data_IF_134011514701
#
_entry.id   IF_134011514701
#
_cell.length_a   1.000
_cell.length_b   1.000
_cell.length_c   1.000
_cell.angle_alpha   90.00
_cell.angle_beta   90.00
_cell.angle_gamma   90.00
#
_symmetry.space_group_name_H-M   'P 1'
#
loop_
_entity.id
_entity.type
_entity.pdbx_description
1 polymer ?
#
# COMPACT_ATOMS: atom_id res chain seq x y z
N UNK A 1 26.96 24.34 1.32
CA UNK A 1 26.95 22.71 0.41
C UNK A 1 26.23 22.02 1.17
N UNK A 2 24.93 21.23 1.20
CA UNK A 2 24.35 20.52 1.69
C UNK A 2 24.93 19.05 1.36
N UNK A 3 26.10 17.82 2.28
CA UNK A 3 26.42 17.17 1.65
C UNK A 3 25.07 15.89 1.90
N UNK A 4 24.71 15.35 0.97
CA UNK A 4 23.69 14.24 0.70
C UNK A 4 24.38 13.03 0.99
N UNK A 5 24.52 12.92 2.01
CA UNK A 5 25.18 11.42 2.18
C UNK A 5 24.44 10.32 1.40
N UNK A 6 25.51 9.22 1.00
CA UNK A 6 25.45 8.35 0.11
C UNK A 6 23.65 7.58 0.79
N UNK A 7 22.88 7.19 -0.38
CA UNK A 7 21.75 6.86 0.27
C UNK A 7 22.39 5.12 0.54
N UNK A 8 22.13 4.52 2.08
CA UNK A 8 22.44 3.30 2.00
C UNK A 8 21.27 2.58 1.73
N UNK A 9 21.84 1.44 1.06
CA UNK A 9 20.96 0.15 0.07
C UNK A 9 19.81 0.12 1.09
N UNK A 10 18.60 -0.24 0.62
CA UNK A 10 17.73 -0.80 1.50
C UNK A 10 17.63 -2.17 1.84
N UNK A 11 17.51 -2.26 3.25
CA UNK A 11 17.61 -3.79 3.80
C UNK A 11 16.42 -4.40 2.86
N UNK A 12 17.13 -5.41 3.12
CA UNK A 12 16.10 -6.66 2.32
C UNK A 12 14.63 -6.28 3.07
N UNK A 13 13.79 -7.29 2.61
CA UNK A 13 12.59 -7.52 3.67
C UNK A 13 13.02 -8.53 4.31
N UNK A 14 12.88 -8.74 5.57
CA UNK A 14 12.95 -10.29 5.98
C UNK A 14 12.31 -11.17 6.16
N UNK A 15 13.17 -12.12 5.28
CA UNK A 15 12.50 -13.31 4.93
C UNK A 15 11.81 -13.91 5.71
N UNK A 16 10.28 -13.96 5.22
CA UNK A 16 9.44 -14.21 5.46
C UNK A 16 8.53 -15.70 4.46
N UNK A 17 9.02 -16.67 4.33
CA UNK A 17 8.19 -17.87 3.45
C UNK A 17 6.81 -17.95 3.21
N UNK A 18 6.29 -17.99 2.27
CA UNK A 18 4.88 -17.96 1.37
C UNK A 18 4.62 -19.46 2.23
N UNK A 19 5.57 -20.10 3.00
CA UNK A 19 4.07 -21.15 3.74
C UNK A 19 4.28 -21.17 4.95
N UNK A 20 4.42 -20.13 5.47
CA UNK A 20 4.29 -19.37 6.72
C UNK A 20 2.99 -18.43 6.79
N UNK A 21 2.92 -17.96 5.61
CA UNK A 21 1.85 -17.49 5.66
C UNK A 21 0.55 -18.42 5.10
N UNK A 22 0.77 -19.11 4.53
CA UNK A 22 -0.11 -20.49 4.20
C UNK A 22 -0.82 -20.82 5.44
N UNK A 23 -0.40 -21.55 6.51
CA UNK A 23 0.02 -22.03 7.51
C UNK A 23 -0.98 -20.76 8.46
N UNK A 24 -0.60 -19.55 8.13
CA UNK A 24 -1.73 -18.69 8.89
C UNK A 24 -2.80 -18.14 8.56
N UNK A 25 -2.71 -18.37 7.22
CA UNK A 25 -4.13 -18.48 6.37
C UNK A 25 -5.15 -18.84 6.81
N UNK A 26 -4.31 -20.73 6.32
CA UNK A 26 -5.36 -21.66 6.18
C UNK A 26 -6.20 -22.38 7.52
N UNK A 27 -5.99 -21.70 9.05
CA UNK A 27 -6.56 -21.61 9.77
C UNK A 27 -7.74 -20.97 10.46
N UNK A 28 -8.66 -20.01 9.12
CA UNK A 28 -9.47 -18.95 8.93
C UNK A 28 -10.48 -19.59 8.54
N UNK A 29 -11.66 -19.73 8.96
CA UNK A 29 -13.02 -19.86 8.45
C UNK A 29 -13.42 -19.79 6.95
N UNK A 30 -13.15 -18.48 6.24
CA UNK A 30 -14.14 -17.89 5.08
C UNK A 30 -12.62 -18.73 3.93
N UNK A 31 -13.36 -20.03 3.14
CA UNK A 31 -12.72 -20.21 2.41
C UNK A 31 -12.22 -19.44 1.26
N UNK A 32 -11.03 -20.06 0.21
CA UNK A 32 -9.70 -19.06 -0.81
C UNK A 32 -10.40 -17.80 -1.29
N UNK A 33 -10.64 -16.92 -0.27
CA UNK A 33 -10.54 -15.32 -0.58
C UNK A 33 -9.24 -15.24 -1.61
N UNK A 34 -8.44 -15.48 -1.08
CA UNK A 34 -6.73 -15.24 -1.98
C UNK A 34 -6.22 -17.07 -2.18
N UNK A 35 -5.73 -16.85 -2.83
CA UNK A 35 -4.43 -18.45 -2.99
C UNK A 35 -2.94 -17.40 -2.73
N UNK A 36 -2.35 -18.24 -1.68
CA UNK A 36 -0.92 -17.82 -1.65
C UNK A 36 -0.08 -17.59 -3.04
N UNK A 37 -0.55 -18.62 -3.41
CA UNK A 37 1.07 -19.45 -4.10
C UNK A 37 0.97 -18.19 -5.76
N UNK A 38 0.21 -17.61 -5.36
CA UNK A 38 -0.13 -16.07 -6.73
C UNK A 38 0.97 -15.10 -6.17
N UNK A 39 1.16 -14.86 -4.88
CA UNK A 39 2.10 -14.17 -4.53
C UNK A 39 3.47 -14.32 -4.36
N UNK A 40 3.79 -13.24 -4.10
CA UNK A 40 5.71 -13.03 -3.99
C UNK A 40 5.82 -11.80 -3.00
N UNK A 41 6.77 -11.42 -2.50
CA UNK A 41 7.32 -10.76 -1.68
C UNK A 41 7.83 -9.31 -3.00
N UNK A 42 7.13 -8.33 -2.62
CA UNK A 42 7.04 -7.07 -3.24
C UNK A 42 8.80 -6.35 -3.65
N UNK A 43 8.99 -6.43 -4.59
CA UNK A 43 10.75 -6.09 -4.73
C UNK A 43 10.96 -4.85 -4.10
N UNK A 44 12.05 -4.49 -3.85
CA UNK A 44 12.72 -3.45 -3.06
C UNK A 44 12.64 -2.17 -4.33
N UNK A 45 12.68 -2.48 -5.42
CA UNK A 45 12.74 -1.37 -6.47
C UNK A 45 11.63 -0.77 -6.69
N UNK A 46 10.48 -1.13 -6.37
CA UNK A 46 9.09 -0.45 -6.35
C UNK A 46 8.85 0.27 -5.36
N UNK A 47 10.13 0.59 -4.02
CA UNK A 47 10.06 1.39 -2.93
C UNK A 47 10.71 2.57 -3.72
N UNK A 48 11.45 2.58 -4.57
CA UNK A 48 12.49 3.26 -5.14
C UNK A 48 11.93 4.53 -6.39
N UNK A 49 10.64 3.59 -6.77
CA UNK A 49 10.19 4.28 -7.62
C UNK A 49 9.82 5.87 -7.17
N UNK A 50 10.24 6.76 -8.85
CA UNK A 50 9.71 8.34 -8.57
C UNK A 50 8.28 8.14 -8.49
N UNK A 51 7.87 9.09 -7.57
CA UNK A 51 6.01 9.09 -7.81
C UNK A 51 5.68 9.80 -9.26
N UNK A 52 6.11 10.92 -9.92
CA UNK A 52 5.41 11.36 -11.41
C UNK A 52 5.42 10.63 -12.07
N UNK A 53 6.38 9.46 -12.66
CA UNK A 53 6.45 8.93 -13.41
C UNK A 53 5.24 7.87 -13.11
N UNK A 54 5.76 7.32 -12.00
CA UNK A 54 5.26 5.66 -11.63
C UNK A 54 3.84 5.15 -10.74
N UNK A 55 3.43 7.04 -10.58
CA UNK A 55 2.07 6.80 -9.52
C UNK A 55 0.71 5.51 -10.24
N UNK A 56 0.70 5.85 -10.98
CA UNK A 56 -0.20 4.37 -11.83
C UNK A 56 -0.02 3.26 -11.47
N UNK A 57 1.64 2.39 -11.55
CA UNK A 57 1.88 1.87 -11.42
C UNK A 57 2.27 0.72 -10.22
N UNK A 58 3.15 2.14 -9.27
CA UNK A 58 2.33 1.82 -7.90
C UNK A 58 1.36 1.68 -7.61
N UNK A 59 0.51 2.47 -7.77
CA UNK A 59 -1.40 2.08 -7.48
C UNK A 59 -1.53 1.02 -7.70
N UNK A 60 -1.46 0.43 -8.81
CA UNK A 60 -1.79 -0.81 -9.87
C UNK A 60 -1.03 -2.27 -8.91
N UNK A 61 0.15 -2.00 -8.48
CA UNK A 61 1.11 -3.23 -8.02
C UNK A 61 0.89 -3.22 -6.84
N UNK A 62 0.21 -2.36 -5.70
CA UNK A 62 -0.74 -2.33 -4.45
C UNK A 62 -1.87 -2.48 -4.10
N UNK A 63 -2.32 -2.38 -5.22
CA UNK A 63 -3.73 -2.93 -5.27
C UNK A 63 -3.94 -4.88 -5.26
N UNK A 64 -4.45 -5.11 -4.28
CA UNK A 64 -5.12 -6.49 -4.13
C UNK A 64 -3.29 -7.22 -3.29
N UNK A 65 -2.18 -6.05 -3.43
CA UNK A 65 -1.13 -6.66 -2.08
C UNK A 65 -1.60 -6.70 -0.74
N UNK A 66 -1.11 -8.10 -0.52
CA UNK A 66 -1.54 -8.28 1.38
C UNK A 66 0.08 -7.55 2.54
N UNK A 67 -0.31 -6.85 3.47
CA UNK A 67 0.49 -6.90 4.37
C UNK A 67 0.46 -7.89 5.33
N UNK A 68 1.64 -8.38 5.02
CA UNK A 68 2.04 -9.30 6.57
C UNK A 68 2.94 -8.50 7.83
N UNK A 69 2.25 -8.27 8.92
CA UNK A 69 2.71 -7.74 9.90
C UNK A 69 1.77 -8.27 11.59
N UNK A 70 3.07 -8.51 11.87
CA UNK A 70 2.82 -9.54 13.47
C UNK A 70 1.89 -10.93 13.14
N UNK A 71 0.85 -10.51 13.95
CA UNK A 71 -0.10 -11.90 13.52
C UNK A 71 -1.33 -11.07 12.20
N UNK A 72 -0.98 -10.66 11.62
CA UNK A 72 -2.19 -10.24 10.93
C UNK A 72 -1.75 -9.99 9.07
N UNK A 73 -2.52 -10.38 8.61
CA UNK A 73 -2.40 -10.58 7.03
C UNK A 73 -3.67 -9.32 6.48
N UNK A 74 -3.36 -8.60 5.90
CA UNK A 74 -4.01 -7.52 5.84
C UNK A 74 -4.35 -7.31 4.39
N UNK A 75 -5.08 -7.93 3.29
CA UNK A 75 -5.12 -7.58 1.97
C UNK A 75 -5.70 -5.75 1.68
N UNK A 76 -4.92 -5.32 0.53
CA UNK A 76 -5.40 -4.04 0.38
C UNK A 76 -6.15 -3.94 -0.93
N UNK A 77 -7.52 -3.66 -0.80
CA UNK A 77 -8.37 -4.04 -1.85
C UNK A 77 -8.16 -2.40 -2.72
N UNK A 78 -7.78 -0.97 -2.47
CA UNK A 78 -7.60 -0.12 -2.75
C UNK A 78 -6.62 0.93 -2.48
N UNK A 79 -6.13 1.74 -2.82
CA UNK A 79 -4.89 2.31 -2.59
C UNK A 79 -5.16 3.84 -3.09
N UNK A 80 -4.61 5.11 -2.38
CA UNK A 80 -4.28 6.30 -3.02
C UNK A 80 -2.51 6.57 -3.04
N UNK A 81 -2.21 6.95 -3.92
CA UNK A 81 -0.65 7.39 -4.13
C UNK A 81 -0.80 8.72 -3.97
N UNK A 82 0.86 9.61 -2.77
CA UNK A 82 0.69 11.00 -2.19
C UNK A 82 2.66 10.80 -2.88
N UNK A 83 2.67 11.69 -3.59
CA UNK A 83 3.76 12.45 -3.77
C UNK A 83 4.32 12.83 -2.12
N UNK A 84 5.64 13.08 -2.19
CA UNK A 84 5.93 13.92 -0.36
C UNK A 84 6.04 15.43 -0.62
N UNK A 85 6.32 15.52 -2.17
CA UNK A 85 6.66 17.01 -1.99
C UNK A 85 5.22 18.03 -1.88
N UNK A 86 5.11 18.86 -0.60
CA UNK A 86 3.85 19.58 -0.72
C UNK A 86 3.54 20.31 -1.49
N UNK A 87 4.27 20.94 -2.36
CA UNK A 87 4.31 22.06 -3.65
C UNK A 87 3.24 21.06 -5.06
N UNK A 88 3.35 19.93 -5.01
CA UNK A 88 2.56 19.20 -6.50
C UNK A 88 1.81 18.40 -5.23
N UNK A 89 1.33 17.94 -3.99
CA UNK A 89 0.07 17.88 -3.54
C UNK A 89 -0.35 18.29 -2.45
N UNK A 90 -1.27 18.85 -2.09
CA UNK A 90 -2.18 19.45 -1.12
C UNK A 90 -2.70 18.30 0.07
N UNK A 91 -2.64 17.10 -0.49
CA UNK A 91 -2.94 16.07 0.83
C UNK A 91 -2.13 15.19 1.09
N UNK A 92 -0.07 15.88 0.53
CA UNK A 92 1.01 15.79 1.15
C UNK A 92 0.96 15.51 2.69
N UNK A 93 0.48 15.53 3.61
CA UNK A 93 0.71 16.46 4.67
C UNK A 93 2.04 15.29 5.07
N UNK A 94 2.55 15.70 6.34
CA UNK A 94 3.97 15.17 7.18
C UNK A 94 3.87 13.02 7.77
N UNK A 95 3.33 12.24 6.68
CA UNK A 95 2.32 10.99 6.94
C UNK A 95 3.64 10.51 7.82
N UNK A 96 4.72 10.34 7.18
CA UNK A 96 5.90 9.63 8.11
C UNK A 96 7.31 10.06 7.59
N UNK A 97 8.09 10.54 8.58
CA UNK A 97 9.46 10.83 8.42
C UNK A 97 10.24 9.58 7.97
N UNK A 98 11.61 9.51 7.06
CA UNK A 98 12.05 9.02 6.66
C UNK A 98 12.63 8.23 8.07
N UNK A 99 12.06 6.98 8.67
CA UNK A 99 13.20 6.51 9.11
C UNK A 99 14.09 5.69 8.27
N UNK A 100 15.13 5.02 8.64
CA UNK A 100 16.03 4.89 7.56
C UNK A 100 15.99 3.43 6.49
N UNK A 101 14.73 2.83 6.71
CA UNK A 101 14.17 2.13 6.11
C UNK A 101 13.24 2.48 4.54
N UNK A 102 13.66 1.78 3.54
CA UNK A 102 13.17 2.12 2.28
C UNK A 102 11.49 2.22 2.45
N UNK A 103 10.83 1.56 3.28
CA UNK A 103 9.28 1.13 3.15
C UNK A 103 9.10 1.38 4.85
N UNK A 104 7.92 1.82 5.08
CA UNK A 104 7.82 1.58 6.62
C UNK A 104 6.07 1.21 6.50
N UNK A 105 5.04 0.44 7.06
CA UNK A 105 3.78 0.21 7.41
C UNK A 105 3.49 0.82 8.85
N UNK A 106 2.78 1.89 8.58
CA UNK A 106 2.14 2.34 9.92
C UNK A 106 0.40 2.87 10.16
N UNK A 107 0.31 2.93 11.12
CA UNK A 107 -1.08 3.68 11.20
C UNK A 107 -0.69 5.08 11.57
N UNK A 108 -1.51 6.11 10.72
CA UNK A 108 -1.55 7.62 11.39
C UNK A 108 -3.25 7.72 11.80
N UNK A 109 -3.29 9.06 12.86
CA UNK A 109 -4.62 9.76 13.08
C UNK A 109 -4.54 11.15 12.02
N UNK A 110 -5.78 10.61 11.27
CA UNK A 110 -5.98 11.77 10.40
C UNK A 110 -7.75 11.97 9.64
N UNK A 111 -8.13 13.09 9.76
CA UNK A 111 -9.71 13.30 9.57
C UNK A 111 -10.45 12.62 10.61
N UNK A 112 -10.16 12.66 12.04
CA UNK A 112 -10.89 12.15 12.99
C UNK A 112 -10.92 10.34 12.80
N UNK A 113 -10.12 9.89 11.76
CA UNK A 113 -9.77 7.80 11.35
C UNK A 113 -8.54 7.70 11.60
N UNK A 114 -8.29 6.21 11.90
CA UNK A 114 -6.79 5.84 11.58
C UNK A 114 -7.13 5.42 10.47
N UNK A 115 -5.98 5.89 9.88
CA UNK A 115 -5.62 5.33 8.18
C UNK A 115 -4.40 4.30 8.29
N UNK A 116 -3.90 3.48 7.36
CA UNK A 116 -3.13 2.51 7.35
C UNK A 116 -2.15 3.10 6.03
N UNK A 117 -1.06 2.79 6.28
CA UNK A 117 -0.02 3.94 5.36
C UNK A 117 1.27 2.85 5.05
N UNK A 118 1.50 2.73 3.44
CA UNK A 118 2.72 2.41 3.46
C UNK A 118 3.63 3.56 2.54
N UNK A 119 4.48 4.41 3.64
CA UNK A 119 5.45 5.10 3.20
C UNK A 119 6.43 4.60 2.57
N UNK A 120 7.25 5.63 1.54
CA UNK A 120 8.44 5.46 1.03
C UNK A 120 9.09 6.55 1.56
N UNK A 121 10.43 6.56 0.98
CA UNK A 121 11.32 7.90 0.60
C UNK A 121 10.67 9.26 -0.36
N UNK A 122 10.14 8.14 -1.50
CA UNK A 122 9.50 9.13 -2.67
C UNK A 122 7.70 9.34 -2.32
N UNK A 123 7.31 8.66 -1.82
CA UNK A 123 5.74 8.74 -1.88
C UNK A 123 5.47 7.87 -1.03
N UNK A 124 4.19 8.10 -0.39
CA UNK A 124 3.26 7.10 0.53
C UNK A 124 1.74 6.65 -0.40
N UNK A 125 1.63 5.82 -0.10
CA UNK A 125 0.47 4.78 -0.11
C UNK A 125 -0.69 4.47 1.27
N UNK A 126 -1.83 5.93 0.69
CA UNK A 126 -3.03 4.96 1.37
C UNK A 126 -3.83 3.81 1.70
N UNK A 127 -4.01 2.91 2.08
CA UNK A 127 -4.85 1.81 2.08
C UNK A 127 -6.62 2.59 2.36
N UNK A 128 -7.34 2.74 1.36
CA UNK A 128 -8.23 3.37 1.71
C UNK A 128 -9.56 2.45 1.37
N UNK A 129 -9.24 1.14 1.65
CA UNK A 129 -9.87 0.20 1.88
C UNK A 129 -8.73 -1.25 2.60
N UNK A 130 -9.53 -2.14 3.74
CA UNK A 130 -8.78 -3.36 3.56
C UNK A 130 -9.61 -4.80 4.13
N UNK A 131 -8.85 -5.60 4.06
CA UNK A 131 -9.60 -6.99 4.70
C UNK A 131 -8.90 -7.76 5.40
N UNK A 132 -8.43 -8.07 7.09
CA UNK A 132 -7.75 -8.73 7.53
C UNK A 132 -8.49 -10.25 7.13
N UNK A 133 -7.47 -10.81 6.47
CA UNK A 133 -7.52 -12.73 5.98
C UNK A 133 -7.58 -13.18 7.40
N UNK A 134 -7.12 -13.08 8.46
CA UNK A 134 -7.19 -14.12 9.56
C UNK A 134 -8.86 -14.19 10.08
N UNK A 135 -9.20 -13.04 10.24
CA UNK A 135 -10.38 -12.46 11.40
C UNK A 135 -11.79 -12.35 10.30
N UNK A 136 -11.58 -11.74 9.15
CA UNK A 136 -12.55 -11.66 8.43
C UNK A 136 -13.27 -10.26 8.43
N UNK A 137 -12.26 -9.39 9.46
CA UNK A 137 -13.09 -7.93 9.23
C UNK A 137 -12.95 -7.39 7.89
N UNK A 138 -13.65 -6.37 7.32
CA UNK A 138 -13.37 -5.92 6.66
C UNK A 138 -13.73 -4.19 6.50
N UNK A 139 -12.86 -3.45 6.26
CA UNK A 139 -12.15 -2.40 6.58
C UNK A 139 -13.02 -1.20 5.36
N UNK A 140 -13.94 -0.56 5.23
CA UNK A 140 -14.49 0.10 3.72
C UNK A 140 -13.91 1.98 3.93
N UNK A 141 -13.09 2.49 3.18
CA UNK A 141 -12.87 3.57 3.62
C UNK A 141 -11.57 3.60 4.32
N UNK A 142 -11.39 4.91 4.65
CA UNK A 142 -9.78 5.50 5.27
C UNK A 142 -10.14 4.59 6.26
N UNK A 143 -10.77 4.33 7.29
CA UNK A 143 -10.36 3.62 8.92
C UNK A 143 -9.96 2.47 8.92
N UNK A 144 -8.91 2.24 9.23
CA UNK A 144 -8.42 0.68 9.32
C UNK A 144 -8.15 0.82 10.89
N UNK A 145 -9.14 0.50 11.73
CA UNK A 145 -9.21 0.93 13.37
C UNK A 145 -8.61 -0.42 13.67
N UNK A 146 -8.80 -1.54 13.35
CA UNK A 146 -8.15 -2.95 13.87
C UNK A 146 -7.02 -3.30 12.98
N UNK A 147 -6.73 -2.39 12.11
CA UNK A 147 -4.93 -3.04 11.65
C UNK A 147 -4.38 -2.98 12.71
N UNK A 148 -3.29 -3.53 13.24
CA UNK A 148 -2.25 -3.60 14.29
C UNK A 148 -1.22 -3.30 13.04
N UNK A 149 0.09 -2.56 13.30
CA UNK A 149 1.18 -3.01 12.45
C UNK A 149 2.30 -2.43 13.66
N UNK A 150 3.61 -4.11 13.07
CA UNK A 150 4.32 -4.35 13.94
C UNK A 150 5.84 -3.58 13.31
N UNK A 151 7.08 -3.71 14.12
CA UNK A 151 8.06 -2.91 13.54
C UNK A 151 8.80 -3.72 11.95
N UNK A 152 8.01 -4.59 11.94
CA UNK A 152 8.59 -5.35 10.99
C UNK A 152 7.27 -5.49 9.91
N UNK A 153 7.02 -5.00 8.43
CA UNK A 153 6.11 -5.93 7.72
C UNK A 153 6.65 -6.22 6.38
N UNK A 154 6.00 -6.93 5.94
CA UNK A 154 6.45 -7.93 4.73
C UNK A 154 4.95 -7.30 3.53
N UNK A 155 5.05 -7.06 2.46
CA UNK A 155 4.36 -6.69 1.27
C UNK A 155 4.79 -7.70 0.52
N UNK A 156 3.39 -8.87 -0.17
CA UNK A 156 3.31 -9.42 -0.89
C UNK A 156 2.39 -9.07 -2.26
N UNK A 157 2.71 -9.08 -3.21
CA UNK A 157 1.75 -8.84 -3.82
C UNK A 157 1.54 -9.84 -5.30
N UNK A 158 0.14 -9.91 -6.26
CA UNK A 158 0.09 -10.55 -7.12
C UNK A 158 0.82 -10.79 -8.25
N UNK A 159 1.48 -11.75 -8.76
CA UNK A 159 2.02 -11.65 -9.45
C UNK A 159 1.46 -11.92 -11.12
N UNK A 160 -0.14 -11.71 -11.16
CA UNK A 160 -0.82 -11.21 -12.19
C UNK A 160 -1.84 -10.29 -11.94
N UNK A 161 -1.24 -8.89 -11.22
CA UNK A 161 -1.93 -7.93 -10.91
C UNK A 161 -2.96 -7.27 -12.18
N UNK A 162 -2.30 -7.48 -13.47
CA UNK A 162 -3.17 -7.15 -14.36
C UNK A 162 -4.61 -8.05 -14.59
N UNK A 163 -4.96 -9.20 -14.11
CA UNK A 163 -5.62 -10.09 -13.80
C UNK A 163 -6.60 -10.10 -13.04
N UNK A 164 -6.24 -9.23 -11.88
CA UNK A 164 -6.74 -8.94 -10.67
C UNK A 164 -7.87 -8.38 -10.45
N UNK A 165 -9.23 -8.45 -10.17
CA UNK A 165 -10.56 -7.97 -10.62
C UNK A 165 -10.51 -6.90 -9.76
N UNK A 166 -9.82 -7.08 -8.42
CA UNK A 166 -9.54 -5.17 -7.91
C UNK A 166 -8.71 -4.11 -8.39
N UNK A 167 -7.91 -4.41 -9.44
CA UNK A 167 -7.49 -3.38 -10.31
C UNK A 167 -8.19 -2.66 -10.77
N UNK A 168 -9.57 -3.43 -11.34
CA UNK A 168 -10.68 -2.50 -12.24
C UNK A 168 -11.38 -1.74 -11.34
N UNK A 169 -11.23 -1.91 -9.33
CA UNK A 169 -11.70 -1.36 -8.66
C UNK A 169 -11.04 -0.10 -8.31
N UNK A 170 -9.87 0.10 -8.27
CA UNK A 170 -8.83 1.20 -8.57
C UNK A 170 -9.17 2.03 -9.22
N UNK A 171 -9.42 1.78 -10.70
CA UNK A 171 -9.72 2.36 -11.71
C UNK A 171 -11.19 2.83 -11.51
N UNK A 172 -12.18 2.25 -10.80
CA UNK A 172 -13.30 2.89 -10.86
C UNK A 172 -13.67 4.05 -9.90
N UNK A 173 -13.35 3.84 -8.87
CA UNK A 173 -13.00 5.16 -7.59
C UNK A 173 -12.77 6.53 -7.61
N UNK A 174 -13.95 7.19 -8.17
CA UNK A 174 -13.91 9.03 -8.08
C UNK A 174 -13.10 9.97 -8.77
N UNK A 175 -11.74 9.56 -9.00
CA UNK A 175 -10.87 10.25 -9.46
C UNK A 175 -10.68 10.17 -11.23
N UNK A 176 -11.17 8.79 -12.18
CA UNK A 176 -11.30 9.17 -12.96
C UNK A 176 -12.10 10.56 -13.43
N UNK A 177 -10.56 10.92 -13.77
CA UNK A 177 -11.06 12.25 -14.27
C UNK A 177 -12.35 12.46 -15.61
N UNK A 178 -13.37 12.94 -14.46
CA UNK A 178 -14.64 13.79 -15.37
C UNK A 178 -13.56 14.70 -16.21
N UNK A 179 -13.89 14.81 -17.42
CA UNK A 179 -12.72 16.24 -17.47
C UNK A 179 -13.92 17.48 -17.50
N UNK A 180 -14.01 18.10 -15.85
CA UNK A 180 -14.26 19.44 -15.59
C UNK A 180 -14.49 20.64 -16.35
N UNK A 181 -13.43 20.59 -16.91
CA UNK A 181 -12.79 21.67 -17.95
C UNK A 181 -13.34 21.74 -18.96
N UNK A 182 -14.37 20.90 -19.97
CA UNK A 182 -14.58 21.33 -21.11
C UNK A 182 -14.62 23.09 -21.08
N UNK A 183 -13.55 23.61 -21.56
CA UNK A 183 -13.69 24.65 -22.08
C UNK A 183 -14.85 25.30 -21.75
N UNK A 184 -15.09 26.29 -21.07
CA UNK A 184 -15.83 27.68 -20.99
C UNK A 184 -14.92 28.24 -21.75
N UNK A 185 -16.32 28.79 -22.73
CA UNK A 185 -16.23 28.58 -24.06
C UNK A 185 -15.63 30.68 -24.35
N UNK A 186 -14.84 30.84 -25.68
CA UNK A 186 -14.89 31.96 -25.85
C UNK A 186 -14.62 33.34 -25.49
#
# INVERSE_FOLDING_TARGET
MIRLDSIKKPRAQTNVESADIEIFISTSRFGAIVDITDYKPLEPSIFLQGYKASKSEIAQTLAGAMIHTGSQVVLIPKVEIYGRTPADDPHSFDLVKPILDVKKVCKIFHDNVEKLIIGTLQWSALATSSIELTTGIIEVGANNSHTHTASQSTIWFRNDWQLNPLVERQLRSKFYHKETYSKSAL
#
